data_IF_427046745115
#
_entry.id   IF_427046745115
#
_cell.length_a   1.000
_cell.length_b   1.000
_cell.length_c   1.000
_cell.angle_alpha   90.00
_cell.angle_beta   90.00
_cell.angle_gamma   90.00
#
_symmetry.space_group_name_H-M   'P 1'
#
loop_
_entity.id
_entity.type
_entity.pdbx_description
1 polymer ?
#
# COMPACT_ATOMS: atom_id res chain seq x y z
N UNK A 1 -0.88 10.30 8.51
CA UNK A 1 0.25 9.28 7.92
C UNK A 1 0.79 11.01 6.68
N UNK A 2 0.20 11.35 6.00
CA UNK A 2 1.37 12.06 5.13
C UNK A 2 1.90 13.58 5.75
N UNK A 3 1.24 14.07 6.02
CA UNK A 3 1.61 15.43 6.99
C UNK A 3 2.63 15.10 8.05
N UNK A 4 1.97 14.18 8.77
CA UNK A 4 3.37 13.99 9.90
C UNK A 4 4.89 13.37 9.29
N UNK A 5 4.76 12.42 8.45
CA UNK A 5 5.65 11.46 7.51
C UNK A 5 6.59 12.88 7.13
N UNK A 6 5.50 13.87 6.30
CA UNK A 6 6.28 15.25 5.54
C UNK A 6 7.06 15.80 6.38
N UNK A 7 6.90 16.03 7.50
CA UNK A 7 7.31 16.79 8.75
C UNK A 7 8.58 16.39 9.33
N UNK A 8 8.31 15.08 9.36
CA UNK A 8 9.74 14.19 10.14
C UNK A 8 10.70 13.54 8.87
N UNK A 9 10.45 13.07 8.16
CA UNK A 9 11.14 12.51 7.19
C UNK A 9 12.54 12.42 6.43
N UNK A 10 12.90 13.90 7.11
CA UNK A 10 14.37 14.29 6.75
C UNK A 10 15.15 14.10 8.12
N UNK A 11 14.87 13.69 9.53
CA UNK A 11 15.68 14.18 10.57
C UNK A 11 14.63 12.58 11.27
N UNK A 12 13.85 12.20 11.85
CA UNK A 12 13.31 10.89 12.40
C UNK A 12 11.95 10.82 11.88
N UNK A 13 11.96 9.67 10.48
CA UNK A 13 11.05 9.53 10.12
C UNK A 13 9.95 8.78 10.87
N UNK A 14 8.56 9.45 11.25
CA UNK A 14 7.56 8.83 12.15
C UNK A 14 7.32 7.34 11.90
N UNK A 15 7.53 6.87 10.52
CA UNK A 15 7.18 5.29 10.35
C UNK A 15 8.22 4.30 10.71
N UNK A 16 9.27 5.20 10.91
CA UNK A 16 10.75 3.50 11.34
C UNK A 16 10.34 3.54 13.20
N UNK A 17 9.05 4.09 13.45
CA UNK A 17 8.59 3.85 15.02
C UNK A 17 8.10 2.51 15.09
N UNK A 18 7.14 2.32 13.73
CA UNK A 18 6.93 1.07 13.62
C UNK A 18 7.45 -0.27 13.79
N UNK A 19 6.90 -1.13 14.44
CA UNK A 19 7.95 -2.18 15.27
C UNK A 19 8.03 -3.33 13.56
N UNK A 20 8.99 -3.68 12.92
CA UNK A 20 9.49 -4.59 11.90
C UNK A 20 9.05 -3.56 10.40
N UNK A 21 8.76 -2.45 10.45
CA UNK A 21 8.21 -1.65 9.13
C UNK A 21 10.31 -1.17 8.72
N UNK A 22 10.58 -1.36 8.18
CA UNK A 22 12.00 -1.38 7.27
C UNK A 22 11.83 0.23 6.13
N UNK A 23 12.57 1.65 7.11
CA UNK A 23 12.49 2.76 6.29
C UNK A 23 13.79 2.97 6.70
N UNK A 24 14.58 4.10 6.18
CA UNK A 24 15.49 5.03 6.85
C UNK A 24 14.73 6.10 7.02
N UNK A 25 15.36 6.18 8.61
CA UNK A 25 15.20 7.48 9.77
C UNK A 25 15.28 8.78 9.33
N UNK A 26 16.56 9.06 8.38
CA UNK A 26 16.78 10.18 7.55
C UNK A 26 16.65 9.94 6.13
N UNK A 27 16.05 10.76 5.51
CA UNK A 27 15.84 10.27 4.07
C UNK A 27 16.73 11.35 3.51
N UNK A 28 17.50 10.56 2.47
CA UNK A 28 18.53 11.80 1.84
C UNK A 28 18.09 12.73 1.02
N UNK A 29 18.63 13.60 1.13
CA UNK A 29 18.74 14.92 0.37
C UNK A 29 19.32 14.80 -1.00
N UNK A 30 20.66 14.36 -1.10
CA UNK A 30 21.55 14.80 -2.11
C UNK A 30 20.97 14.11 -3.42
N UNK A 31 19.87 13.15 -3.49
CA UNK A 31 19.28 12.50 -4.37
C UNK A 31 18.15 13.41 -4.93
N UNK A 32 18.19 14.04 -6.18
CA UNK A 32 17.47 14.50 -6.29
C UNK A 32 15.88 13.81 -7.02
N UNK A 33 16.10 12.56 -7.46
CA UNK A 33 15.18 11.44 -7.93
C UNK A 33 14.22 10.94 -6.69
N UNK A 34 14.59 10.94 -5.50
CA UNK A 34 13.95 9.97 -4.20
C UNK A 34 13.64 11.23 -3.02
N UNK A 35 14.74 12.21 -3.15
CA UNK A 35 14.30 13.17 -1.87
C UNK A 35 13.34 13.88 -1.08
N UNK A 36 12.48 13.45 -1.97
CA UNK A 36 10.95 13.90 -2.16
C UNK A 36 9.93 12.49 -2.00
N UNK A 37 10.51 11.52 -2.28
CA UNK A 37 9.77 10.36 -2.26
C UNK A 37 10.06 8.99 -0.68
N UNK A 38 9.99 8.76 0.22
CA UNK A 38 10.34 8.56 1.38
C UNK A 38 9.52 7.22 0.65
N UNK A 39 9.86 5.76 1.22
CA UNK A 39 9.07 4.45 1.11
C UNK A 39 9.91 3.65 2.14
N UNK A 40 8.90 2.65 2.57
CA UNK A 40 9.30 1.87 3.33
C UNK A 40 8.69 0.54 3.08
N UNK A 41 9.03 -1.01 3.66
CA UNK A 41 8.16 -2.03 3.68
C UNK A 41 8.41 -2.91 4.82
N UNK A 42 6.84 -3.45 5.62
CA UNK A 42 6.98 -4.84 6.49
C UNK A 42 8.13 -5.48 5.98
N UNK A 43 9.05 -6.22 6.83
CA UNK A 43 10.02 -7.19 7.07
C UNK A 43 9.85 -8.14 6.71
N UNK A 44 10.44 -9.22 6.16
CA UNK A 44 10.11 -10.60 5.77
C UNK A 44 9.71 -11.64 6.82
N UNK A 45 10.03 -11.15 7.67
CA UNK A 45 10.44 -11.86 9.51
C UNK A 45 8.58 -11.54 9.75
N UNK A 46 8.07 -10.39 9.44
CA UNK A 46 6.88 -10.28 9.64
C UNK A 46 5.57 -10.89 8.44
N UNK A 47 6.26 -11.85 7.41
CA UNK A 47 5.28 -12.32 6.44
C UNK A 47 4.11 -12.73 7.21
N UNK A 48 3.00 -12.50 6.99
CA UNK A 48 1.45 -12.61 7.61
C UNK A 48 0.87 -13.28 5.98
N UNK A 49 0.81 -14.79 6.83
CA UNK A 49 0.03 -16.18 6.06
C UNK A 49 0.08 -16.02 4.28
N UNK A 50 1.30 -15.77 3.78
CA UNK A 50 1.43 -15.29 2.52
C UNK A 50 0.85 -14.30 1.78
N UNK A 51 1.29 -13.21 2.49
CA UNK A 51 1.22 -11.41 2.04
C UNK A 51 2.74 -11.23 1.77
N UNK A 52 2.99 -10.62 0.76
CA UNK A 52 4.39 -9.86 0.48
C UNK A 52 4.24 -8.63 0.29
N UNK A 53 5.58 -7.96 0.07
CA UNK A 53 5.63 -6.64 -0.43
C UNK A 53 4.59 -5.53 0.09
N UNK A 54 3.73 -5.12 1.66
CA UNK A 54 3.71 -4.13 2.35
C UNK A 54 4.28 -3.37 2.47
N UNK A 55 4.01 -2.34 1.55
CA UNK A 55 4.64 -0.99 1.46
C UNK A 55 4.17 0.30 1.63
N UNK A 56 4.73 1.48 2.40
CA UNK A 56 4.27 2.82 2.29
C UNK A 56 5.19 3.53 1.47
N UNK A 57 4.90 4.55 0.80
CA UNK A 57 5.37 5.21 -0.29
C UNK A 57 4.53 6.78 -0.37
N UNK A 58 5.59 7.57 -0.58
CA UNK A 58 5.06 8.83 -0.46
C UNK A 58 5.41 9.89 -1.74
N UNK A 59 5.23 10.76 -2.05
CA UNK A 59 5.78 11.58 -3.28
C UNK A 59 4.75 13.18 -2.50
N UNK A 60 6.02 13.98 -2.04
CA UNK A 60 5.87 15.12 -1.62
C UNK A 60 6.37 15.99 -2.86
N UNK A 61 6.47 15.67 -4.39
CA UNK A 61 7.22 16.31 -5.24
C UNK A 61 5.77 17.23 -5.32
N UNK A 62 4.91 16.62 -5.97
CA UNK A 62 3.88 17.58 -7.22
C UNK A 62 2.58 17.55 -6.40
N UNK A 63 2.13 18.67 -6.88
CA UNK A 63 0.90 18.78 -5.89
C UNK A 63 -0.16 17.91 -5.91
N UNK A 64 0.03 16.81 -6.72
CA UNK A 64 -1.02 15.45 -6.59
C UNK A 64 -0.53 14.79 -5.59
N UNK A 65 0.59 15.26 -4.63
CA UNK A 65 0.89 14.74 -3.25
C UNK A 65 0.02 13.21 -2.84
N UNK A 66 0.46 12.23 -2.94
CA UNK A 66 0.33 10.69 -2.88
C UNK A 66 0.92 9.81 -1.57
N UNK A 67 -0.31 9.24 -1.05
CA UNK A 67 0.67 8.26 -0.08
C UNK A 67 0.20 6.94 -1.26
N UNK A 68 0.86 5.89 -0.91
CA UNK A 68 1.11 4.85 -1.84
C UNK A 68 0.58 3.16 -1.12
N UNK A 69 -0.22 2.44 -0.87
CA UNK A 69 0.18 1.90 0.03
C UNK A 69 -0.14 0.36 -0.84
N UNK A 70 0.62 -0.50 -0.80
CA UNK A 70 0.91 -1.66 -1.69
C UNK A 70 0.78 -2.70 -1.17
N UNK A 71 0.03 -3.86 -1.08
CA UNK A 71 1.04 -5.53 -0.69
C UNK A 71 0.29 -6.59 -1.92
N UNK A 72 1.37 -7.71 -1.80
CA UNK A 72 1.03 -8.25 -2.97
C UNK A 72 0.08 -10.37 -1.79
N UNK A 73 -0.33 -10.42 -2.50
CA UNK A 73 -0.76 -11.79 -1.83
C UNK A 73 -0.46 -13.02 -2.88
N UNK A 74 0.35 -14.02 -2.28
CA UNK A 74 0.84 -15.07 -3.52
C UNK A 74 -0.87 -16.03 -3.67
N UNK A 75 -1.15 -16.08 -5.07
CA UNK A 75 -2.32 -16.92 -5.16
C UNK A 75 -1.70 -18.58 -5.33
N UNK A 76 -0.19 -18.76 -6.19
CA UNK A 76 0.70 -20.07 -6.11
C UNK A 76 1.64 -19.57 -6.59
N UNK A 77 2.46 -20.45 -6.91
CA UNK A 77 4.38 -20.13 -6.60
C UNK A 77 4.48 -19.47 -8.14
N UNK A 78 3.71 -18.82 -8.80
CA UNK A 78 3.91 -18.13 -10.32
C UNK A 78 3.13 -16.87 -9.96
N UNK A 79 1.93 -16.81 -9.37
CA UNK A 79 1.09 -15.84 -9.59
C UNK A 79 0.90 -15.21 -8.22
N UNK A 80 0.61 -13.63 -8.78
CA UNK A 80 0.47 -12.80 -7.01
C UNK A 80 -0.88 -11.84 -7.44
N UNK A 81 -1.46 -11.52 -6.55
CA UNK A 81 -2.23 -10.54 -6.57
C UNK A 81 -2.02 -9.46 -6.05
N UNK A 82 -1.84 -8.24 -7.00
CA UNK A 82 -0.67 -7.36 -6.00
C UNK A 82 -2.43 -5.98 -5.85
N UNK A 83 -2.20 -5.77 -4.72
CA UNK A 83 -3.76 -4.51 -4.37
C UNK A 83 -3.02 -3.34 -3.71
N UNK A 84 -2.80 -2.27 -4.82
CA UNK A 84 -3.35 -0.82 -3.92
C UNK A 84 -4.06 -0.20 -3.72
N UNK A 85 -3.60 0.90 -2.39
CA UNK A 85 -4.49 2.09 -2.06
C UNK A 85 -3.83 3.25 -2.29
N UNK A 86 -4.25 4.21 -3.20
CA UNK A 86 -3.87 5.51 -3.90
C UNK A 86 -4.37 6.42 -3.62
N UNK A 87 -3.91 7.52 -2.42
CA UNK A 87 -4.61 8.56 -1.73
C UNK A 87 -3.97 9.57 -2.28
N UNK A 88 -4.72 10.73 -2.91
CA UNK A 88 -4.63 12.00 -3.29
C UNK A 88 -4.67 12.78 -2.70
N UNK A 89 -4.12 13.40 -1.94
CA UNK A 89 -4.16 14.86 -1.03
C UNK A 89 -5.20 16.11 -1.98
N UNK A 90 -5.15 16.66 -2.55
CA UNK A 90 -6.19 17.33 -3.53
C UNK A 90 -7.28 16.93 -3.77
N UNK A 91 -7.91 15.72 -3.89
CA UNK A 91 -9.40 15.52 -4.03
C UNK A 91 -9.98 14.12 -2.97
N UNK A 92 -8.95 14.69 -1.88
CA UNK A 92 -8.97 13.42 -0.75
C UNK A 92 -9.87 12.09 -1.17
N UNK A 93 -9.28 11.66 -2.20
CA UNK A 93 -9.58 10.40 -2.86
C UNK A 93 -8.55 9.16 -2.30
N UNK A 94 -8.94 7.97 -1.75
CA UNK A 94 -8.24 6.70 -2.00
C UNK A 94 -9.10 6.24 -3.02
N UNK A 95 -8.12 5.90 -4.04
CA UNK A 95 -8.70 4.71 -4.82
C UNK A 95 -7.73 2.95 -5.00
N UNK A 96 -8.93 2.38 -4.82
CA UNK A 96 -8.32 0.80 -4.86
C UNK A 96 -8.08 0.17 -6.03
N UNK A 97 -7.31 -0.42 -6.52
CA UNK A 97 -6.61 -0.78 -7.61
C UNK A 97 -5.84 -2.52 -7.54
N UNK A 98 -6.24 -3.25 -8.40
CA UNK A 98 -5.39 -4.58 -8.62
C UNK A 98 -5.03 -4.89 -9.67
N UNK A 99 -4.25 -5.46 -9.69
CA UNK A 99 -3.44 -6.38 -10.75
C UNK A 99 -2.71 -7.81 -10.49
N UNK A 100 -2.52 -8.07 -11.35
CA UNK A 100 -2.09 -9.29 -11.52
C UNK A 100 -0.65 -9.60 -12.19
N UNK A 101 0.57 -10.11 -10.89
CA UNK A 101 1.53 -10.19 -11.01
C UNK A 101 2.19 -11.69 -11.22
N UNK A 102 3.16 -11.66 -12.57
CA UNK A 102 3.12 -13.35 -13.27
C UNK A 102 4.52 -13.37 -12.42
N UNK A 103 5.20 -14.14 -12.17
CA UNK A 103 6.59 -14.50 -11.92
C UNK A 103 7.31 -15.52 -13.02
N UNK A 104 8.06 -14.50 -13.78
CA UNK A 104 8.83 -14.93 -14.44
C UNK A 104 10.42 -14.92 -14.62
N UNK A 105 10.83 -16.22 -13.97
CA UNK A 105 12.29 -15.92 -13.39
C UNK A 105 12.56 -14.96 -12.20
N UNK A 106 13.69 -13.94 -12.75
CA UNK A 106 14.06 -12.62 -11.94
C UNK A 106 12.99 -11.76 -12.22
N UNK A 107 12.50 -11.73 -13.11
CA UNK A 107 11.44 -10.38 -13.68
C UNK A 107 9.71 -10.93 -13.07
N UNK A 108 8.41 -10.04 -13.09
CA UNK A 108 7.78 -10.11 -12.97
C UNK A 108 6.99 -9.01 -14.12
N UNK A 109 6.36 -9.96 -14.80
CA UNK A 109 5.05 -9.78 -15.76
C UNK A 109 3.90 -9.55 -15.28
N UNK A 110 3.41 -7.91 -14.97
CA UNK A 110 2.08 -7.54 -14.67
C UNK A 110 0.77 -7.44 -15.62
N UNK A 111 -0.17 -7.53 -15.45
CA UNK A 111 -1.32 -7.47 -16.03
C UNK A 111 -2.24 -6.49 -15.09
N UNK A 112 -2.91 -5.51 -15.90
CA UNK A 112 -3.94 -4.39 -15.15
C UNK A 112 -4.90 -3.91 -16.12
N UNK A 113 -5.15 -5.19 -17.12
CA UNK A 113 -6.08 -4.40 -17.70
C UNK A 113 -7.36 -5.31 -17.11
N UNK A 114 -8.34 -4.22 -16.94
CA UNK A 114 -9.41 -5.14 -15.99
C UNK A 114 -10.36 -6.31 -16.76
N UNK A 115 -10.60 -6.33 -17.62
CA UNK A 115 -10.88 -7.25 -18.14
C UNK A 115 -10.10 -8.82 -18.17
N UNK A 116 -8.75 -8.77 -18.67
CA UNK A 116 -7.65 -9.94 -18.12
C UNK A 116 -7.74 -9.75 -16.42
N UNK A 117 -7.45 -9.22 -15.53
CA UNK A 117 -7.74 -9.48 -14.28
C UNK A 117 -8.50 -10.31 -13.40
N UNK A 118 -9.88 -9.37 -14.09
CA UNK A 118 -11.59 -10.14 -13.84
C UNK A 118 -11.14 -11.64 -14.30
N UNK A 119 -10.54 -11.75 -15.40
CA UNK A 119 -10.68 -13.28 -15.40
C UNK A 119 -9.77 -14.16 -14.97
N UNK A 120 -8.32 -13.99 -14.56
CA UNK A 120 -7.62 -14.52 -14.08
C UNK A 120 -7.93 -14.72 -12.12
N UNK A 121 -8.73 -13.36 -11.35
CA UNK A 121 -9.26 -13.59 -10.50
C UNK A 121 -10.46 -14.82 -10.58
N UNK A 122 -11.20 -14.51 -11.69
CA UNK A 122 -12.67 -15.88 -11.56
C UNK A 122 -11.62 -16.99 -11.92
N UNK A 123 -10.82 -17.33 -12.92
CA UNK A 123 -10.14 -18.86 -13.03
C UNK A 123 -9.24 -19.37 -11.67
N UNK A 124 -9.29 -18.72 -10.45
CA UNK A 124 -8.54 -18.88 -9.02
C UNK A 124 -9.99 -19.03 -8.22
N UNK A 125 -10.78 -18.53 -8.82
CA UNK A 125 -11.84 -18.38 -7.20
C UNK A 125 -11.58 -17.38 -6.38
N UNK A 126 -10.81 -16.05 -7.21
CA UNK A 126 -10.68 -14.81 -5.87
C UNK A 126 -12.29 -14.04 -6.33
N UNK A 127 -12.84 -13.58 -5.51
CA UNK A 127 -13.96 -12.58 -5.65
C UNK A 127 -13.64 -11.35 -5.10
N UNK A 128 -14.58 -10.67 -5.55
CA UNK A 128 -14.70 -9.30 -4.85
C UNK A 128 -14.55 -9.17 -3.45
N UNK A 129 -15.15 -9.90 -2.74
CA UNK A 129 -15.56 -10.05 -1.33
C UNK A 129 -13.77 -10.80 -0.69
N UNK A 130 -13.25 -11.27 -1.35
CA UNK A 130 -11.85 -11.43 -1.14
C UNK A 130 -10.89 -10.70 -1.20
N UNK A 131 -10.91 -9.96 -2.24
CA UNK A 131 -10.23 -8.66 -2.10
C UNK A 131 -10.17 -7.54 -1.33
N UNK A 132 -11.58 -7.34 -0.61
CA UNK A 132 -11.95 -6.19 -0.03
C UNK A 132 -11.49 -7.19 1.67
N UNK A 133 -11.39 -8.32 1.54
CA UNK A 133 -11.00 -8.95 2.91
C UNK A 133 -9.20 -8.89 2.80
N UNK A 134 -8.71 -8.86 1.83
CA UNK A 134 -7.12 -8.69 1.59
C UNK A 134 -6.55 -7.41 2.00
N UNK A 135 -7.89 -6.56 1.65
CA UNK A 135 -7.66 -4.55 1.84
C UNK A 135 -7.48 -4.69 3.53
N UNK A 136 -8.76 -5.36 4.14
CA UNK A 136 -8.63 -5.30 5.40
C UNK A 136 -7.36 -5.61 5.80
N UNK A 137 -7.35 -7.24 6.01
CA UNK A 137 -6.18 -7.64 6.77
C UNK A 137 -5.24 -7.01 6.80
N UNK A 138 -4.50 -6.70 5.69
CA UNK A 138 -3.59 -5.67 5.20
C UNK A 138 -3.31 -4.40 5.35
N UNK A 139 -4.45 -3.33 5.35
CA UNK A 139 -4.38 -2.16 5.30
C UNK A 139 -4.89 -1.17 6.29
N UNK A 140 -6.03 -2.32 6.73
CA UNK A 140 -6.58 -1.60 8.06
C UNK A 140 -6.15 -2.25 8.78
N UNK A 141 -6.07 -3.68 9.45
CA UNK A 141 -6.08 -4.58 10.62
C UNK A 141 -4.28 -4.13 10.84
N UNK A 142 -3.41 -4.34 9.70
CA UNK A 142 -2.11 -4.04 9.94
C UNK A 142 -1.49 -2.93 9.92
N UNK A 143 -1.75 -2.05 8.60
CA UNK A 143 -0.80 -0.68 8.37
C UNK A 143 -1.67 0.20 9.20
N UNK A 144 -2.89 0.59 9.11
CA UNK A 144 -3.53 1.59 9.94
C UNK A 144 -3.56 1.69 11.39
N UNK A 145 -3.80 0.16 11.84
CA UNK A 145 -3.40 -0.04 13.27
C UNK A 145 -1.82 0.30 13.83
N UNK A 146 -0.88 -0.16 12.85
CA UNK A 146 0.61 0.17 13.60
C UNK A 146 0.71 1.80 13.65
N UNK A 147 -0.01 2.28 12.16
CA UNK A 147 -0.17 3.96 12.22
C UNK A 147 -0.48 4.41 13.84
N UNK A 148 -1.81 3.79 14.36
CA UNK A 148 -2.47 4.37 15.27
C UNK A 148 -1.77 4.21 16.45
N UNK A 149 -0.79 3.35 16.47
CA UNK A 149 -0.07 2.55 17.68
C UNK A 149 1.20 3.83 17.76
N UNK A 150 1.65 4.12 16.96
CA UNK A 150 3.04 5.39 17.04
C UNK A 150 2.14 6.40 16.70
N UNK A 151 1.13 7.17 16.63
CA UNK A 151 0.87 8.32 16.52
C UNK A 151 -0.95 8.49 17.36
N UNK A 152 -0.77 9.66 17.65
CA UNK A 152 -2.51 9.86 18.47
C UNK A 152 -3.27 10.65 17.05
N UNK A 153 -3.97 9.18 16.38
CA UNK A 153 -4.82 9.69 15.29
C UNK A 153 -6.19 9.93 15.85
N UNK A 154 -6.38 10.67 14.94
CA UNK A 154 -7.94 11.44 15.43
C UNK A 154 -8.76 10.56 14.65
N UNK A 155 -8.58 9.84 13.56
CA UNK A 155 -9.12 8.88 12.78
C UNK A 155 -8.56 7.40 12.82
N UNK A 156 -9.46 6.26 12.34
CA UNK A 156 -9.01 4.53 12.57
C UNK A 156 -9.37 4.15 11.64
N UNK A 157 -8.38 2.74 11.90
CA UNK A 157 -8.63 1.83 10.33
C UNK A 157 -10.11 1.53 10.08
N UNK A 158 -11.23 1.57 11.23
CA UNK A 158 -12.88 2.03 10.74
C UNK A 158 -13.22 2.60 10.44
N UNK A 159 -12.81 4.16 10.97
CA UNK A 159 -13.23 5.67 10.26
C UNK A 159 -11.95 6.50 9.43
N UNK A 160 -11.90 6.37 8.80
CA UNK A 160 -10.53 6.95 7.59
C UNK A 160 -10.61 8.76 7.65
N UNK A 161 -12.09 9.00 8.33
CA UNK A 161 -12.75 10.72 8.26
C UNK A 161 -13.48 10.77 6.82
N UNK A 162 -13.30 12.83 6.43
CA UNK A 162 -13.61 12.58 5.08
C UNK A 162 -12.94 12.76 3.87
N UNK A 163 -12.68 11.11 3.80
CA UNK A 163 -11.59 10.84 2.46
C UNK A 163 -12.85 10.25 2.03
N UNK A 164 -12.96 10.29 0.24
CA UNK A 164 -13.59 9.43 -1.03
C UNK A 164 -12.95 8.72 -1.04
N UNK A 165 -13.94 7.29 -0.61
CA UNK A 165 -13.32 5.71 -1.35
C UNK A 165 -13.85 4.89 -2.98
N UNK A 166 -13.08 5.23 -3.90
CA UNK A 166 -13.26 4.61 -4.87
C UNK A 166 -12.57 2.94 -5.08
N UNK A 167 -13.69 1.88 -5.41
CA UNK A 167 -12.98 0.36 -5.45
C UNK A 167 -12.91 0.17 -6.84
N UNK A 168 -12.13 -0.34 -7.11
CA UNK A 168 -11.86 -1.11 -9.18
C UNK A 168 -12.94 -1.84 -8.76
N UNK A 169 -12.89 -3.03 -8.27
CA UNK A 169 -13.69 -4.09 -8.20
C UNK A 169 -14.69 -3.86 -7.43
N UNK A 170 -15.40 -2.63 -6.87
CA UNK A 170 -16.67 -2.26 -6.48
C UNK A 170 -17.84 -3.10 -7.18
N UNK A 171 -17.93 -3.43 -8.28
CA UNK A 171 -18.95 -3.64 -9.81
C UNK A 171 -18.83 -5.40 -9.71
N UNK A 172 -17.73 -5.66 -9.68
CA UNK A 172 -16.68 -6.88 -10.17
C UNK A 172 -17.89 -8.64 -9.76
#
# INVERSE_FOLDING_TARGET
MYQETKKTYRSHNILGNIEGFDIRGSWPIDDPNIAQAPFGTYSEETTFNGYSDIAISFNFQSDTKLISLTFERDINSKIRVRIWGLYTYKDRTLKKSVKIALKQGDSNKYIDKASQVRKYLADYGITAADLDRYYDEIINQKVLTDWCAIYDSKYSPADYGHVKVVTEWEKW
#
